data_IF_730029610636
#
_entry.id   IF_730029610636
#
_cell.length_a   1.000
_cell.length_b   1.000
_cell.length_c   1.000
_cell.angle_alpha   90.00
_cell.angle_beta   90.00
_cell.angle_gamma   90.00
#
_symmetry.space_group_name_H-M   'P 1'
#
loop_
_entity.id
_entity.type
_entity.pdbx_description
1 polymer ?
#
# COMPACT_ATOMS: atom_id res chain seq x y z
N UNK A 1 -26.74 -18.82 -13.41
CA UNK A 1 -25.82 -19.90 -12.83
C UNK A 1 -25.52 -19.95 -11.40
N UNK A 2 -25.77 -20.71 -10.57
CA UNK A 2 -25.29 -21.39 -8.85
C UNK A 2 -24.07 -21.73 -8.74
N UNK A 3 -23.32 -20.30 -8.25
CA UNK A 3 -21.43 -20.94 -7.69
C UNK A 3 -21.54 -21.82 -6.42
N UNK A 4 -21.21 -22.96 -6.70
CA UNK A 4 -21.14 -23.54 -5.44
C UNK A 4 -19.35 -23.58 -4.84
N UNK A 5 -19.43 -23.35 -3.27
CA UNK A 5 -18.19 -23.61 -2.98
C UNK A 5 -17.23 -24.33 -3.12
N UNK A 6 -16.23 -24.49 -3.77
CA UNK A 6 -14.85 -25.68 -3.63
C UNK A 6 -14.89 -26.40 -5.18
N UNK A 7 -15.71 -26.06 -6.16
CA UNK A 7 -15.83 -26.40 -7.42
C UNK A 7 -15.20 -25.06 -8.28
N UNK A 8 -14.43 -25.39 -9.47
CA UNK A 8 -13.18 -24.76 -10.40
C UNK A 8 -14.25 -25.11 -11.07
N UNK A 9 -14.62 -23.67 -11.78
CA UNK A 9 -15.60 -22.89 -13.05
C UNK A 9 -14.91 -22.67 -14.01
N UNK A 10 -14.82 -22.80 -15.05
CA UNK A 10 -14.35 -22.03 -16.21
C UNK A 10 -15.48 -21.21 -16.66
N UNK A 11 -14.71 -19.66 -16.90
CA UNK A 11 -15.82 -18.58 -17.89
C UNK A 11 -14.98 -18.96 -19.16
N UNK A 12 -15.98 -18.43 -20.51
CA UNK A 12 -15.69 -18.91 -21.47
C UNK A 12 -15.94 -17.30 -21.72
N UNK A 13 -15.26 -16.89 -22.06
CA UNK A 13 -15.72 -15.73 -23.89
C UNK A 13 -16.24 -15.93 -24.44
N UNK A 14 -17.45 -15.61 -24.37
CA UNK A 14 -18.22 -15.39 -26.11
C UNK A 14 -17.85 -14.25 -26.86
N UNK A 15 -17.25 -13.46 -26.51
CA UNK A 15 -16.86 -12.70 -27.43
C UNK A 15 -14.92 -12.52 -27.18
N UNK A 16 -13.84 -12.02 -28.26
CA UNK A 16 -12.30 -11.69 -28.11
C UNK A 16 -12.61 -10.40 -26.65
N UNK A 17 -11.92 -10.98 -26.08
CA UNK A 17 -11.87 -9.53 -24.69
C UNK A 17 -10.67 -9.02 -25.36
N UNK A 18 -10.75 -7.63 -26.01
CA UNK A 18 -9.46 -6.73 -25.64
C UNK A 18 -9.26 -6.15 -24.49
N UNK A 19 -7.79 -6.55 -24.43
CA UNK A 19 -7.45 -6.55 -23.24
C UNK A 19 -6.44 -5.14 -23.73
N UNK A 20 -6.63 -4.05 -23.17
CA UNK A 20 -6.12 -2.84 -23.64
C UNK A 20 -4.73 -3.08 -23.30
N UNK A 21 -4.03 -2.89 -24.64
CA UNK A 21 -2.47 -2.94 -24.44
C UNK A 21 -1.86 -1.86 -23.48
N UNK A 22 -1.72 -2.82 -22.28
CA UNK A 22 -1.82 -1.89 -20.72
C UNK A 22 0.27 -1.34 -21.13
N UNK A 23 0.44 -0.97 -22.28
CA UNK A 23 1.83 -0.28 -22.40
C UNK A 23 2.44 1.07 -21.86
N UNK A 24 1.84 0.62 -20.58
CA UNK A 24 2.70 1.55 -19.09
C UNK A 24 3.74 0.92 -19.42
N UNK A 25 3.89 -0.03 -18.99
CA UNK A 25 5.05 -0.76 -18.09
C UNK A 25 6.12 -1.51 -19.38
N UNK A 26 7.12 -1.74 -19.43
CA UNK A 26 7.92 -2.00 -20.07
C UNK A 26 8.07 -3.86 -20.51
N UNK A 27 7.53 -4.91 -21.45
CA UNK A 27 7.06 -6.28 -21.15
C UNK A 27 8.18 -7.04 -20.69
N UNK A 28 8.00 -8.40 -20.33
CA UNK A 28 8.77 -8.63 -19.69
C UNK A 28 9.91 -9.22 -20.43
N UNK A 29 11.29 -9.21 -20.58
CA UNK A 29 12.51 -9.86 -21.19
C UNK A 29 12.49 -11.80 -21.00
N UNK A 30 12.10 -12.20 -21.48
CA UNK A 30 12.23 -13.60 -21.43
C UNK A 30 13.14 -14.67 -20.98
N UNK A 31 14.25 -13.50 -20.59
CA UNK A 31 15.56 -14.02 -20.31
C UNK A 31 15.87 -12.68 -18.77
N UNK A 32 14.71 -12.99 -17.89
CA UNK A 32 15.35 -12.54 -16.58
C UNK A 32 16.01 -13.51 -15.71
N UNK A 33 16.57 -12.76 -15.19
CA UNK A 33 17.26 -13.70 -13.96
C UNK A 33 16.54 -13.20 -12.91
N UNK A 34 16.04 -13.84 -11.75
CA UNK A 34 15.03 -13.26 -11.19
C UNK A 34 16.34 -12.29 -10.17
N UNK A 35 16.66 -11.19 -10.24
CA UNK A 35 17.60 -10.58 -9.13
C UNK A 35 17.02 -11.06 -7.40
N UNK A 36 18.39 -11.50 -7.05
CA UNK A 36 18.28 -11.35 -5.49
C UNK A 36 17.84 -10.20 -4.97
N UNK A 37 16.90 -9.78 -4.25
CA UNK A 37 16.41 -8.37 -3.36
C UNK A 37 18.00 -8.02 -2.83
N UNK A 38 18.47 -6.71 -3.14
CA UNK A 38 19.54 -6.30 -2.84
C UNK A 38 19.52 -6.41 -1.08
N UNK A 39 20.54 -6.28 -0.65
CA UNK A 39 21.08 -5.94 1.00
C UNK A 39 20.23 -4.64 1.53
N UNK A 40 19.43 -4.86 2.67
CA UNK A 40 19.15 -4.12 2.97
C UNK A 40 19.46 -2.79 4.16
N UNK A 41 19.40 -2.03 4.57
CA UNK A 41 19.90 -1.44 5.56
C UNK A 41 19.34 -1.51 6.50
N UNK A 42 20.03 -1.69 7.80
CA UNK A 42 19.28 -2.08 8.87
C UNK A 42 18.73 -1.17 9.75
N UNK A 43 16.91 -1.37 9.69
CA UNK A 43 16.17 -0.60 10.52
C UNK A 43 15.07 -0.96 11.57
N UNK A 44 14.30 -0.47 12.01
CA UNK A 44 12.93 -1.42 12.85
C UNK A 44 11.89 -0.97 11.53
N UNK A 45 11.44 -2.21 11.58
CA UNK A 45 10.38 -2.59 9.95
C UNK A 45 8.87 -2.37 10.59
N UNK A 46 8.98 -1.04 11.15
CA UNK A 46 7.43 -0.26 11.37
C UNK A 46 7.53 1.31 11.36
N UNK A 47 6.38 1.96 11.07
CA UNK A 47 6.28 3.30 10.96
C UNK A 47 5.87 3.75 12.79
N UNK A 48 6.14 4.48 12.77
CA UNK A 48 5.80 5.82 13.88
C UNK A 48 4.94 6.61 14.54
N UNK A 49 4.10 7.42 15.10
CA UNK A 49 3.67 8.59 15.25
C UNK A 49 4.81 9.42 15.14
N UNK A 50 4.28 11.11 14.89
CA UNK A 50 5.03 12.25 14.20
C UNK A 50 6.49 12.35 15.84
N UNK A 51 6.29 12.28 17.05
CA UNK A 51 6.96 12.98 18.04
C UNK A 51 8.00 10.91 18.04
N UNK A 52 7.96 10.04 17.41
CA UNK A 52 8.73 9.16 17.80
C UNK A 52 8.33 8.48 19.11
N UNK A 53 7.06 8.57 19.31
CA UNK A 53 7.05 8.26 21.08
C UNK A 53 5.87 6.63 20.64
N UNK A 54 5.11 6.44 19.68
CA UNK A 54 4.35 5.64 19.36
C UNK A 54 4.74 5.08 18.04
N UNK A 55 4.73 3.40 18.39
CA UNK A 55 4.83 2.49 16.99
C UNK A 55 3.47 2.75 15.96
N UNK A 56 3.77 2.60 14.85
CA UNK A 56 2.78 2.67 13.96
C UNK A 56 2.65 1.26 13.35
N UNK A 57 2.06 1.34 12.13
CA UNK A 57 2.08 0.44 11.17
C UNK A 57 3.28 -0.97 11.08
N UNK A 58 3.60 -1.45 11.32
CA UNK A 58 4.61 -2.63 10.06
C UNK A 58 4.79 -2.55 9.25
N UNK A 59 5.67 -2.64 8.52
CA UNK A 59 5.85 -2.84 6.80
C UNK A 59 5.84 -4.07 6.77
N UNK A 60 4.87 -4.39 5.47
CA UNK A 60 4.45 -5.63 5.35
C UNK A 60 4.85 -5.80 3.95
N UNK A 61 5.05 -4.48 2.92
CA UNK A 61 5.78 -4.57 1.52
C UNK A 61 7.16 -4.17 1.31
N UNK A 62 7.64 -4.63 0.29
CA UNK A 62 9.27 -4.23 -0.35
C UNK A 62 8.86 -4.12 -1.46
N UNK A 63 9.18 -2.92 -2.11
CA UNK A 63 8.89 -2.26 -4.03
C UNK A 63 10.65 -2.09 -4.33
N UNK A 64 10.34 -2.76 -5.20
CA UNK A 64 12.29 -2.87 -5.64
C UNK A 64 11.99 -1.83 -7.50
N UNK A 65 12.07 -0.36 -7.35
CA UNK A 65 12.26 0.41 -8.88
C UNK A 65 11.78 1.59 -8.23
N UNK A 66 11.63 2.37 -9.45
CA UNK A 66 11.29 3.62 -9.51
C UNK A 66 10.54 4.37 -8.94
N UNK A 67 10.02 5.51 -8.41
CA UNK A 67 8.80 5.93 -8.27
C UNK A 67 7.64 6.39 -9.02
N UNK A 68 8.16 6.65 -10.00
CA UNK A 68 7.43 6.54 -11.41
C UNK A 68 6.62 5.21 -11.97
N UNK A 69 7.40 4.01 -11.75
CA UNK A 69 7.40 2.57 -11.79
C UNK A 69 5.92 2.08 -10.71
N UNK A 70 6.14 2.51 -9.26
CA UNK A 70 5.27 2.41 -8.50
C UNK A 70 3.96 3.17 -8.46
N UNK A 71 4.13 4.10 -8.91
CA UNK A 71 2.84 4.90 -9.31
C UNK A 71 2.13 4.61 -10.93
N UNK A 72 3.07 4.54 -11.52
CA UNK A 72 2.02 3.84 -13.12
C UNK A 72 1.35 2.53 -12.32
N UNK A 73 1.93 1.53 -11.66
CA UNK A 73 1.27 0.26 -11.48
C UNK A 73 0.60 0.29 -10.52
N UNK A 74 0.51 1.32 -9.37
CA UNK A 74 -0.63 1.58 -8.88
C UNK A 74 -2.40 2.38 -9.14
N UNK A 75 -1.98 2.97 -10.46
CA UNK A 75 -2.61 3.20 -10.71
C UNK A 75 -3.41 2.66 -12.38
N UNK A 76 -2.32 1.64 -12.39
CA UNK A 76 -3.02 0.39 -13.57
C UNK A 76 -4.13 -0.04 -12.83
N UNK A 77 -4.11 -0.15 -11.24
CA UNK A 77 -5.45 -1.26 -11.15
C UNK A 77 -6.23 -0.33 -10.46
N UNK A 78 -6.76 1.40 -10.65
CA UNK A 78 -7.34 1.42 -9.84
C UNK A 78 -7.19 2.40 -8.37
N UNK A 79 -5.83 2.31 -7.94
CA UNK A 79 -5.41 2.79 -6.80
C UNK A 79 -5.42 4.36 -7.01
N UNK A 80 -5.63 5.48 -5.71
CA UNK A 80 -5.74 6.58 -6.07
C UNK A 80 -4.69 7.69 -5.17
N UNK A 81 -3.48 8.08 -5.58
CA UNK A 81 -3.00 9.07 -4.53
C UNK A 81 -3.32 9.66 -3.51
N UNK A 82 -2.90 9.38 -2.36
CA UNK A 82 -3.75 9.41 -1.15
C UNK A 82 -2.40 11.18 -0.91
N UNK A 83 -3.43 12.23 -1.35
CA UNK A 83 -2.80 13.89 -1.55
C UNK A 83 -1.51 14.12 -1.38
N UNK A 84 -0.67 14.04 -2.04
CA UNK A 84 0.64 14.74 -1.24
C UNK A 84 0.18 16.47 -0.65
N UNK A 85 1.08 16.32 0.46
CA UNK A 85 0.78 17.72 1.64
C UNK A 85 1.75 18.63 0.33
N UNK A 86 0.84 19.22 -0.57
CA UNK A 86 1.94 19.79 -1.16
C UNK A 86 2.86 21.37 -0.55
N UNK A 87 3.69 21.51 -0.99
CA UNK A 87 5.07 21.98 -0.24
C UNK A 87 4.78 23.74 -0.57
N UNK A 88 3.94 24.04 -1.04
CA UNK A 88 3.46 25.60 -1.23
C UNK A 88 2.27 25.75 -0.62
N UNK A 89 1.98 26.47 0.26
CA UNK A 89 1.39 27.30 1.28
C UNK A 89 -0.11 26.40 1.79
N UNK A 90 0.63 25.75 2.97
CA UNK A 90 -1.19 25.82 4.07
C UNK A 90 -1.31 27.13 4.59
N UNK A 91 -2.37 27.44 3.83
CA UNK A 91 -3.42 28.38 4.65
C UNK A 91 -4.25 27.93 5.84
N UNK A 92 -4.46 28.41 6.72
CA UNK A 92 -5.27 27.63 7.91
C UNK A 92 -6.56 27.54 7.71
N UNK A 93 -6.50 27.47 7.11
CA UNK A 93 -8.37 27.02 6.24
C UNK A 93 -8.15 25.94 5.59
N UNK A 94 -7.22 25.32 4.89
CA UNK A 94 -7.06 24.03 4.65
C UNK A 94 -6.96 22.85 5.32
N UNK A 95 -5.83 23.59 6.51
CA UNK A 95 -6.44 22.19 7.75
C UNK A 95 -7.41 21.99 8.72
N UNK A 96 -8.21 23.23 8.33
CA UNK A 96 -9.75 23.50 9.11
C UNK A 96 -10.61 22.75 7.94
N UNK A 97 -10.39 22.26 6.88
CA UNK A 97 -11.16 21.74 5.98
C UNK A 97 -11.03 20.25 5.74
N UNK A 98 -9.65 19.74 6.07
CA UNK A 98 -9.86 18.42 6.52
C UNK A 98 -10.00 17.99 8.26
N UNK A 99 -9.83 19.04 8.72
CA UNK A 99 -10.31 18.77 9.96
C UNK A 99 -11.99 18.76 9.87
N UNK A 100 -12.88 19.26 9.18
CA UNK A 100 -14.55 18.99 8.78
C UNK A 100 -14.64 18.09 7.89
N UNK A 101 -13.87 17.09 7.09
CA UNK A 101 -14.17 16.46 6.07
C UNK A 101 -15.01 14.88 7.62
N UNK A 102 -16.68 14.66 6.90
CA UNK A 102 -16.51 13.51 7.78
C UNK A 102 -15.48 12.60 7.28
N UNK A 103 -15.04 11.68 8.92
CA UNK A 103 -13.96 10.81 8.74
C UNK A 103 -14.13 9.72 7.43
N UNK A 104 -15.20 9.49 6.73
CA UNK A 104 -15.59 8.61 5.61
C UNK A 104 -14.55 9.22 3.99
N UNK A 105 -14.48 10.53 4.67
CA UNK A 105 -13.60 11.19 3.11
C UNK A 105 -12.00 11.85 3.86
N UNK A 106 -11.56 11.77 4.80
CA UNK A 106 -10.23 12.18 5.36
C UNK A 106 -9.35 11.34 4.38
N UNK A 107 -8.37 11.76 4.15
CA UNK A 107 -7.31 11.20 3.45
C UNK A 107 -6.04 10.01 4.79
N UNK A 108 -5.85 9.03 3.94
CA UNK A 108 -4.93 8.48 4.93
C UNK A 108 -3.81 9.47 6.07
N UNK A 109 -4.24 9.15 7.57
CA UNK A 109 -3.32 9.48 8.38
C UNK A 109 -1.88 9.64 8.02
N UNK A 110 -0.88 10.99 8.24
CA UNK A 110 0.62 10.85 8.31
C UNK A 110 1.13 9.96 9.14
N UNK A 111 1.78 8.84 8.87
CA UNK A 111 2.62 8.06 9.81
C UNK A 111 4.13 8.72 9.26
N UNK A 112 4.89 8.55 10.24
CA UNK A 112 6.60 8.57 10.15
C UNK A 112 7.49 7.35 10.40
N UNK A 113 8.97 7.50 9.33
CA UNK A 113 9.90 6.57 9.56
C UNK A 113 11.04 7.31 9.70
N UNK A 114 11.61 7.07 11.04
CA UNK A 114 12.90 7.47 11.10
C UNK A 114 12.79 9.40 10.96
N UNK A 115 11.81 10.05 11.43
CA UNK A 115 11.66 11.29 11.55
C UNK A 115 10.67 11.77 10.34
N UNK A 116 10.33 10.75 9.15
CA UNK A 116 10.26 11.09 7.92
C UNK A 116 9.12 10.85 7.70
N UNK A 117 8.36 11.92 6.95
CA UNK A 117 6.88 11.28 6.93
C UNK A 117 6.61 10.17 5.67
N UNK A 118 5.51 9.88 4.80
CA UNK A 118 5.31 8.60 3.92
C UNK A 118 5.56 9.95 2.75
N UNK A 119 6.60 8.94 1.70
CA UNK A 119 6.96 9.98 0.51
C UNK A 119 5.71 9.60 -0.28
N UNK A 120 4.45 8.24 -0.68
CA UNK A 120 3.73 8.19 -1.01
C UNK A 120 2.87 7.10 -0.58
N UNK A 121 1.54 7.56 -1.11
CA UNK A 121 0.25 7.08 -0.27
C UNK A 121 -0.62 6.59 -1.35
N UNK A 122 -1.14 5.57 -1.33
CA UNK A 122 -2.22 5.34 -2.55
C UNK A 122 -3.62 4.54 -1.30
N UNK A 123 -4.51 4.80 -2.24
CA UNK A 123 -6.01 4.69 -1.83
C UNK A 123 -6.72 3.49 -2.52
N UNK A 124 -7.35 2.38 -2.25
CA UNK A 124 -8.31 2.27 -3.45
C UNK A 124 -9.95 2.30 -2.69
N UNK A 125 -10.76 2.56 -2.86
CA UNK A 125 -12.10 2.57 -2.17
C UNK A 125 -12.76 1.34 -2.21
N UNK A 126 -13.11 1.18 -1.34
CA UNK A 126 -13.90 -0.46 -1.64
C UNK A 126 -15.78 -0.28 -1.97
N UNK A 127 -16.45 -1.55 -1.18
CA UNK A 127 -17.75 -1.31 -1.92
C UNK A 127 -18.64 -0.52 -1.16
N UNK A 128 -17.89 0.03 0.03
CA UNK A 128 -18.83 1.40 0.73
C UNK A 128 -17.60 2.52 1.39
N UNK A 129 -18.16 3.67 2.03
CA UNK A 129 -17.34 4.50 2.49
C UNK A 129 -16.39 4.09 3.67
N UNK A 130 -16.87 2.87 4.45
CA UNK A 130 -16.52 2.38 5.66
C UNK A 130 -14.91 1.40 5.35
N UNK A 131 -14.76 0.99 4.19
CA UNK A 131 -13.85 0.14 3.60
C UNK A 131 -13.29 0.47 2.73
N UNK A 132 -11.69 0.60 2.74
CA UNK A 132 -11.11 1.17 2.14
C UNK A 132 -9.25 0.46 2.28
N UNK A 133 -9.44 0.20 1.31
CA UNK A 133 -7.69 -0.02 0.85
C UNK A 133 -6.45 1.02 1.27
N UNK A 134 -5.52 0.65 1.32
CA UNK A 134 -4.34 2.25 1.51
C UNK A 134 -2.89 1.46 2.12
N UNK A 135 -2.50 1.98 1.30
CA UNK A 135 -0.84 1.53 1.14
C UNK A 135 0.28 2.79 1.40
N UNK A 136 0.98 3.13 2.51
CA UNK A 136 1.96 4.38 3.07
C UNK A 136 3.31 3.67 2.34
N UNK A 137 3.88 4.51 1.72
CA UNK A 137 5.00 3.79 1.22
C UNK A 137 6.85 4.74 1.68
N UNK A 138 7.93 4.57 2.32
CA UNK A 138 8.64 5.31 1.94
C UNK A 138 10.23 4.75 1.65
N UNK A 139 10.48 5.37 0.86
CA UNK A 139 12.04 5.49 0.75
C UNK A 139 13.18 4.69 1.13
N UNK A 140 13.64 3.91 1.40
CA UNK A 140 14.54 3.29 2.10
C UNK A 140 16.01 3.64 1.75
N UNK A 141 16.26 3.27 0.36
CA UNK A 141 17.60 2.72 -0.40
C UNK A 141 17.36 3.37 -1.51
N UNK A 142 18.00 4.69 -2.17
CA UNK A 142 17.89 5.49 -2.84
C UNK A 142 18.75 5.42 -4.29
N UNK A 143 19.72 4.60 -3.91
CA UNK A 143 20.92 4.17 -4.88
C UNK A 143 20.12 2.59 -5.23
N UNK A 144 19.36 1.49 -4.57
CA UNK A 144 19.14 0.40 -4.80
C UNK A 144 17.71 0.38 -5.46
N UNK A 145 16.58 2.27 -5.29
CA UNK A 145 15.45 2.42 -5.37
C UNK A 145 14.63 1.11 -4.58
N UNK A 146 15.16 0.76 -3.49
CA UNK A 146 14.67 0.21 -2.58
C UNK A 146 13.28 1.11 -1.81
N UNK A 147 11.85 0.67 -1.58
CA UNK A 147 10.85 1.23 -0.87
C UNK A 147 10.56 0.02 0.29
N UNK A 148 9.69 0.55 1.15
CA UNK A 148 9.04 -0.14 2.44
C UNK A 148 7.30 0.54 2.70
N UNK A 149 6.68 -0.48 2.73
CA UNK A 149 4.99 -0.21 2.42
C UNK A 149 4.82 -0.57 4.12
N UNK A 150 3.84 0.23 4.06
CA UNK A 150 2.94 -0.39 5.35
C UNK A 150 1.51 -0.65 4.97
N UNK A 151 0.94 -1.34 4.39
CA UNK A 151 -0.57 -1.72 3.92
C UNK A 151 -1.01 -2.27 4.86
N UNK A 152 -2.23 -1.49 4.76
CA UNK A 152 -3.60 -1.75 5.72
C UNK A 152 -4.61 -1.51 5.23
N UNK A 153 -6.19 -2.54 5.44
CA UNK A 153 -7.67 -1.93 5.77
C UNK A 153 -8.15 -1.61 5.92
N UNK A 154 -9.23 -0.70 5.91
CA UNK A 154 -9.71 -0.22 7.07
C UNK A 154 -11.65 -0.91 6.66
N UNK A 155 -11.76 -1.36 7.66
CA UNK A 155 -13.36 -2.57 7.83
C UNK A 155 -14.25 -1.73 8.49
N UNK A 156 -13.82 -0.40 9.09
CA UNK A 156 -15.05 0.42 9.71
C UNK A 156 -14.88 1.35 10.36
N UNK A 157 -15.80 2.41 10.87
CA UNK A 157 -15.26 3.45 11.65
C UNK A 157 -15.65 3.33 12.87
N UNK A 158 -14.95 3.95 13.97
CA UNK A 158 -14.83 3.52 15.62
C UNK A 158 -15.30 5.33 15.74
N UNK A 159 -16.60 5.43 16.45
CA UNK A 159 -16.70 6.97 17.06
C UNK A 159 -16.44 6.35 18.81
N UNK A 160 -15.91 7.46 19.47
CA UNK A 160 -15.69 7.70 20.81
C UNK A 160 -15.69 8.97 21.16
N UNK A 161 -17.02 9.01 22.23
CA UNK A 161 -17.45 9.85 22.71
C UNK A 161 -16.85 11.57 23.02
N UNK A 162 -15.57 10.81 23.10
CA UNK A 162 -14.40 11.77 24.20
C UNK A 162 -13.58 12.67 22.64
N UNK A 163 -13.84 11.65 21.47
CA UNK A 163 -12.76 12.47 20.80
C UNK A 163 -13.65 12.86 19.49
N UNK A 164 -12.87 14.10 19.02
CA UNK A 164 -14.07 14.57 18.03
C UNK A 164 -13.94 14.21 16.44
N UNK A 165 -12.91 13.49 16.45
CA UNK A 165 -12.66 12.90 15.26
C UNK A 165 -12.91 11.35 15.48
N UNK A 166 -13.83 10.90 14.19
CA UNK A 166 -14.17 9.49 13.97
C UNK A 166 -12.71 8.51 13.70
N UNK A 167 -11.90 7.29 14.52
CA UNK A 167 -11.08 6.57 13.61
C UNK A 167 -11.42 5.62 12.68
N UNK A 168 -10.84 5.31 11.95
CA UNK A 168 -10.98 4.06 11.45
C UNK A 168 -10.93 3.15 11.77
N UNK A 169 -11.41 1.18 11.72
CA UNK A 169 -11.11 0.70 12.79
C UNK A 169 -10.65 -0.15 11.15
N UNK A 170 -9.51 -0.87 11.64
CA UNK A 170 -8.23 -1.68 10.39
C UNK A 170 -8.16 -2.84 11.03
N UNK A 171 -8.47 -3.78 9.73
CA UNK A 171 -8.16 -5.54 9.43
C UNK A 171 -6.70 -5.74 10.36
N UNK A 172 -7.07 -6.34 11.67
CA UNK A 172 -6.07 -6.84 12.50
C UNK A 172 -4.98 -7.73 11.72
N UNK A 173 -5.52 -8.43 10.44
CA UNK A 173 -5.11 -9.35 9.77
C UNK A 173 -4.64 -8.69 8.34
N UNK A 174 -3.12 -8.02 8.80
CA UNK A 174 -2.33 -7.16 7.99
C UNK A 174 -1.72 -7.76 6.57
N UNK A 175 -2.02 -9.18 6.74
CA UNK A 175 -1.26 -9.78 5.58
C UNK A 175 -2.08 -9.87 3.92
N UNK A 176 -3.68 -9.96 4.54
CA UNK A 176 -4.41 -10.36 3.79
C UNK A 176 -4.51 -9.05 2.83
N UNK A 177 -3.74 -7.76 3.37
CA UNK A 177 -3.89 -6.57 2.61
C UNK A 177 -2.46 -6.21 1.99
N UNK A 178 -1.55 -6.87 2.53
CA UNK A 178 -0.59 -7.15 1.80
C UNK A 178 -0.17 -8.06 0.63
N UNK A 179 -1.03 -9.18 0.59
CA UNK A 179 -1.36 -10.37 -0.53
C UNK A 179 -2.15 -9.73 -1.64
N UNK A 180 -3.22 -8.80 -0.75
CA UNK A 180 -4.01 -7.59 -2.39
C UNK A 180 -3.00 -6.70 -2.69
N UNK A 181 -2.25 -5.76 -1.88
CA UNK A 181 -1.68 -5.31 -2.66
C UNK A 181 -0.64 -5.52 -3.86
N UNK A 182 0.03 -6.85 -3.49
CA UNK A 182 0.61 -7.95 -4.44
C UNK A 182 -0.26 -8.30 -5.49
N UNK A 183 -1.16 -8.54 -5.19
CA UNK A 183 -2.19 -9.14 -6.52
C UNK A 183 -2.27 -8.05 -7.57
N UNK A 184 -2.46 -6.98 -6.93
CA UNK A 184 -2.77 -5.46 -7.91
C UNK A 184 -1.77 -5.67 -8.53
N UNK A 185 -0.59 -4.88 -7.89
CA UNK A 185 0.36 -4.83 -8.86
C UNK A 185 0.76 -5.88 -9.60
N UNK A 186 0.80 -7.06 -9.32
CA UNK A 186 0.81 -8.33 -10.30
C UNK A 186 -0.21 -8.09 -11.79
N UNK A 187 -1.42 -7.66 -11.48
CA UNK A 187 -2.28 -7.29 -12.63
C UNK A 187 -2.20 -6.07 -13.27
N UNK A 188 -1.64 -5.14 -12.58
CA UNK A 188 -1.00 -3.99 -13.63
C UNK A 188 -1.02 -4.68 -14.73
N UNK A 189 0.26 -5.73 -14.67
CA UNK A 189 1.15 -5.90 -15.56
C UNK A 189 2.34 -4.87 -15.53
N UNK A 190 2.55 -4.55 -14.43
CA UNK A 190 4.12 -3.67 -14.02
C UNK A 190 4.65 -4.18 -12.41
N UNK A 191 4.02 -4.90 -11.95
CA UNK A 191 4.79 -5.39 -10.51
C UNK A 191 5.67 -7.10 -10.52
N UNK A 192 6.33 -7.66 -10.35
CA UNK A 192 6.49 -9.17 -10.48
C UNK A 192 6.64 -9.19 -9.01
N UNK A 193 5.84 -10.65 -7.98
CA UNK A 193 6.38 -10.70 -6.77
C UNK A 193 7.19 -11.85 -7.17
N UNK A 194 8.44 -11.31 -6.31
CA UNK A 194 9.59 -12.37 -5.90
C UNK A 194 9.46 -13.42 -5.11
N UNK A 195 9.47 -12.94 -3.52
CA UNK A 195 9.21 -13.78 -2.47
C UNK A 195 8.22 -13.25 -1.28
N UNK A 196 8.35 -13.84 -0.27
CA UNK A 196 8.20 -13.89 1.17
C UNK A 196 9.30 -13.64 1.70
N UNK A 197 9.79 -12.56 2.62
CA UNK A 197 10.84 -12.44 3.34
C UNK A 197 10.72 -12.03 4.50
N UNK A 198 11.43 -12.31 6.00
CA UNK A 198 11.50 -11.89 7.54
C UNK A 198 12.48 -10.71 7.13
N UNK A 199 11.97 -9.78 7.70
CA UNK A 199 12.97 -8.41 8.12
C UNK A 199 13.44 -8.66 9.63
N UNK A 200 14.67 -8.31 9.94
CA UNK A 200 15.19 -8.42 10.83
C UNK A 200 14.55 -7.24 11.91
N UNK A 201 14.13 -7.99 13.38
CA UNK A 201 12.80 -7.11 14.01
C UNK A 201 11.74 -6.94 13.85
N UNK A 202 11.00 -7.65 12.81
CA UNK A 202 9.99 -8.00 12.23
C UNK A 202 8.81 -8.94 13.10
N UNK A 203 7.60 -8.23 13.64
CA UNK A 203 6.87 -8.38 14.51
C UNK A 203 5.61 -9.12 13.89
N UNK A 204 5.10 -10.02 15.01
CA UNK A 204 3.83 -11.18 15.10
C UNK A 204 2.66 -10.69 14.87
N UNK A 205 2.31 -10.09 15.97
CA UNK A 205 1.64 -8.97 16.86
C UNK A 205 2.07 -7.94 17.50
N UNK A 206 0.90 -6.68 16.96
CA UNK A 206 1.30 -5.36 17.95
C UNK A 206 0.32 -4.53 17.69
N UNK A 207 0.57 -3.52 18.07
CA UNK A 207 -0.59 -2.20 17.92
C UNK A 207 0.08 -0.77 17.34
N UNK A 208 -1.00 -0.28 16.21
CA UNK A 208 -0.72 0.73 15.34
C UNK A 208 -0.62 2.35 16.49
N UNK A 209 -0.48 3.43 16.03
CA UNK A 209 -0.64 4.15 16.66
C UNK A 209 -1.92 4.75 17.55
N UNK A 210 -3.27 3.97 16.75
CA UNK A 210 -4.43 4.49 17.61
C UNK A 210 -4.24 3.36 18.34
N UNK A 211 -3.91 2.31 18.97
CA UNK A 211 -3.89 1.36 19.93
C UNK A 211 -4.70 0.00 19.36
N UNK A 212 -5.13 -0.15 18.07
CA UNK A 212 -5.86 -1.22 17.53
C UNK A 212 -4.65 -2.31 16.74
N UNK A 213 -5.26 -3.33 17.16
CA UNK A 213 -4.30 -4.57 17.18
C UNK A 213 -4.18 -5.00 15.65
N UNK A 214 -3.31 -5.43 15.67
CA UNK A 214 -2.41 -6.07 14.40
C UNK A 214 -1.78 -7.48 14.86
N UNK A 215 -2.02 -8.83 13.30
CA UNK A 215 -1.00 -9.99 13.07
C UNK A 215 -1.03 -10.04 12.01
N UNK A 216 0.22 -10.50 11.97
CA UNK A 216 0.69 -11.24 10.91
C UNK A 216 1.61 -12.01 10.66
N UNK A 217 2.27 -12.98 10.16
CA UNK A 217 2.87 -13.80 10.15
C UNK A 217 4.91 -13.31 9.67
N UNK A 218 4.59 -12.43 9.83
CA UNK A 218 5.84 -11.84 10.11
C UNK A 218 6.77 -11.27 8.80
N UNK A 219 6.17 -11.40 7.91
CA UNK A 219 6.97 -11.93 6.45
C UNK A 219 6.59 -10.35 5.47
N UNK A 220 7.91 -10.11 5.11
CA UNK A 220 6.82 -9.03 3.74
C UNK A 220 6.94 -9.50 2.78
N UNK A 221 6.15 -9.43 1.59
CA UNK A 221 6.41 -9.46 0.31
C UNK A 221 7.54 -8.31 -0.48
N UNK A 222 8.12 -8.88 -1.21
CA UNK A 222 8.87 -8.50 -2.38
C UNK A 222 8.84 -8.05 -3.86
N UNK A 223 8.63 -7.35 -4.29
CA UNK A 223 7.83 -6.80 -5.49
C UNK A 223 8.89 -6.20 -5.67
N UNK A 224 9.13 -6.69 -7.69
CA UNK A 224 10.27 -5.81 -8.53
C UNK A 224 9.03 -5.44 -9.09
N UNK A 225 9.66 -3.58 -9.56
CA UNK A 225 8.61 -3.05 -10.41
C UNK A 225 9.48 -2.91 -11.75
N UNK A 226 7.97 -3.07 -12.79
CA UNK A 226 8.73 -2.97 -14.12
C UNK A 226 8.78 -1.49 -14.57
N UNK A 227 9.49 -1.28 -15.33
CA UNK A 227 10.47 0.29 -15.92
C UNK A 227 8.73 0.68 -16.84
N UNK A 228 8.55 2.13 -16.67
CA UNK A 228 7.82 2.61 -17.43
C UNK A 228 8.12 2.82 -18.83
N UNK A 229 7.32 2.41 -19.43
CA UNK A 229 7.59 2.85 -21.24
C UNK A 229 7.63 4.14 -21.45
N UNK A 230 8.17 5.00 -22.61
CA UNK A 230 7.87 6.34 -22.85
C UNK A 230 6.69 6.43 -23.23
N UNK A 231 6.16 7.96 -23.16
CA UNK A 231 4.46 7.92 -22.77
C UNK A 231 4.37 8.08 -24.34
N UNK A 232 3.45 7.38 -25.40
CA UNK A 232 2.53 7.05 -26.94
C UNK A 232 2.77 8.35 -26.71
#
# INVERSE_FOLDING_TARGET
MRILPGEIGGLRLTAPLTVPDAGRCDPLTANRELTDPPALPKFLPRSENRTGTALGDPFNVLLIGTEAAIDSAFRGVGWIPAQKRSVMTVTREITAAIASRPAMNAPVSTQYFEGRPQDLAYELPGPNVRIRHHIRIWLLDTLAQVWVGAANKDVGVIFKPWEPQATHRIEPHIDHERDRVVHDLEASGCGDFLAYMPLPGAITEGRDVSGQRLVTDGRNSVVQMRGVGPPL
#
